data_IF_428386089286
#
_entry.id   IF_428386089286
#
_cell.length_a   1.000
_cell.length_b   1.000
_cell.length_c   1.000
_cell.angle_alpha   90.00
_cell.angle_beta   90.00
_cell.angle_gamma   90.00
#
_symmetry.space_group_name_H-M   'P 1'
#
loop_
_entity.id
_entity.type
_entity.pdbx_description
1 polymer ?
#
# COMPACT_ATOMS: atom_id res chain seq x y z
N UNK A 1 83.95 57.40 0.70
CA UNK A 1 82.45 57.11 1.14
C UNK A 1 81.58 56.29 -0.17
N UNK A 2 82.08 54.81 -0.14
CA UNK A 2 80.97 54.60 -1.02
C UNK A 2 80.24 53.53 -0.18
N UNK A 3 78.82 54.09 -0.32
CA UNK A 3 78.14 52.81 0.39
C UNK A 3 77.29 52.00 -0.63
N UNK A 4 77.74 50.52 -0.48
CA UNK A 4 77.27 49.06 -1.31
C UNK A 4 75.83 48.61 -0.30
N UNK A 5 74.99 49.25 -1.48
CA UNK A 5 73.30 48.58 -0.99
C UNK A 5 73.73 47.24 -1.18
N UNK A 6 73.13 46.14 0.30
CA UNK A 6 73.00 44.37 0.10
C UNK A 6 71.79 44.09 -0.97
N UNK A 7 71.41 43.47 -1.91
CA UNK A 7 70.27 43.09 -2.32
C UNK A 7 69.83 41.80 -1.56
N UNK A 8 68.65 41.98 -1.36
CA UNK A 8 68.26 40.63 -0.29
C UNK A 8 67.27 40.56 -1.22
N UNK A 9 67.74 38.52 -1.28
CA UNK A 9 67.44 37.39 -2.38
C UNK A 9 65.99 37.20 -1.55
N UNK A 10 64.50 37.20 -1.99
CA UNK A 10 63.08 36.79 -1.68
C UNK A 10 63.41 35.13 -1.79
N UNK A 11 62.93 34.51 -1.14
CA UNK A 11 62.75 33.41 -0.86
C UNK A 11 61.26 33.24 -1.81
N UNK A 12 61.38 31.97 -2.94
CA UNK A 12 60.25 31.72 -3.49
C UNK A 12 59.66 30.88 -3.06
N UNK A 13 58.51 30.78 -2.35
CA UNK A 13 57.87 29.83 -1.92
C UNK A 13 57.38 28.88 -3.00
N UNK A 14 57.11 27.65 -3.08
CA UNK A 14 56.75 26.67 -3.80
C UNK A 14 55.93 25.85 -3.49
N UNK A 15 54.44 26.80 -3.97
CA UNK A 15 53.46 25.96 -3.47
C UNK A 15 52.57 24.72 -3.70
N UNK A 16 53.00 23.43 -3.48
CA UNK A 16 52.66 22.09 -4.39
C UNK A 16 51.18 22.20 -3.63
N UNK A 17 50.27 22.64 -4.81
CA UNK A 17 49.00 22.03 -4.65
C UNK A 17 48.62 20.62 -5.26
N UNK A 18 48.55 20.28 -4.15
CA UNK A 18 48.07 18.86 -4.18
C UNK A 18 46.82 18.29 -4.44
N UNK A 19 46.51 18.26 -6.07
CA UNK A 19 45.01 17.42 -6.38
C UNK A 19 44.57 16.46 -5.40
N UNK A 20 43.79 16.57 -4.54
CA UNK A 20 42.95 15.60 -3.74
C UNK A 20 42.37 15.04 -5.27
N UNK A 21 42.32 13.64 -5.95
CA UNK A 21 41.56 13.13 -6.52
C UNK A 21 40.49 13.04 -5.32
N UNK A 22 39.13 13.03 -5.10
CA UNK A 22 38.31 12.50 -4.59
C UNK A 22 37.54 11.41 -5.38
N UNK A 23 38.11 10.57 -5.18
CA UNK A 23 37.64 9.56 -5.69
C UNK A 23 35.53 8.90 -5.15
N UNK A 24 34.97 9.40 -5.79
CA UNK A 24 33.09 9.28 -5.55
C UNK A 24 32.81 8.07 -5.94
N UNK A 25 33.43 6.49 -4.58
CA UNK A 25 32.74 5.41 -5.13
C UNK A 25 30.76 5.98 -5.15
N UNK A 26 30.75 5.60 -6.30
CA UNK A 26 29.26 5.20 -6.23
C UNK A 26 28.58 3.93 -5.90
N UNK A 27 28.31 4.15 -4.63
CA UNK A 27 27.73 2.36 -4.41
C UNK A 27 26.56 2.58 -5.11
N UNK A 28 26.26 1.74 -6.13
CA UNK A 28 25.58 1.58 -6.35
C UNK A 28 24.21 0.72 -5.23
N UNK A 29 23.07 1.03 -4.94
CA UNK A 29 22.39 0.58 -3.90
C UNK A 29 21.75 -0.91 -4.80
N UNK A 30 21.79 -2.24 -3.91
CA UNK A 30 21.15 -3.69 -4.77
C UNK A 30 19.62 -3.04 -5.19
N UNK A 31 19.41 -3.23 -6.65
CA UNK A 31 18.07 -2.76 -6.82
C UNK A 31 17.37 -4.08 -6.48
N UNK A 32 16.73 -4.22 -5.15
CA UNK A 32 16.15 -5.38 -4.63
C UNK A 32 14.70 -5.45 -6.60
N UNK A 33 15.17 -6.51 -7.00
CA UNK A 33 13.69 -6.81 -7.75
C UNK A 33 12.42 -7.03 -7.56
N UNK A 34 11.95 -5.47 -8.19
CA UNK A 34 10.21 -5.91 -7.38
C UNK A 34 9.46 -7.59 -7.35
N UNK A 35 9.37 -8.15 -6.51
CA UNK A 35 8.74 -9.69 -6.76
C UNK A 35 6.68 -8.89 -6.96
N UNK A 36 6.89 -9.59 -8.09
CA UNK A 36 5.53 -9.39 -8.28
C UNK A 36 4.51 -10.44 -8.55
N UNK A 37 3.49 -10.71 -7.91
CA UNK A 37 2.82 -12.35 -7.39
C UNK A 37 1.48 -11.93 -8.07
N UNK A 38 0.58 -12.91 -8.34
CA UNK A 38 -0.47 -12.84 -8.45
C UNK A 38 -1.33 -13.20 -7.23
N UNK A 39 -3.08 -12.74 -6.91
CA UNK A 39 -3.14 -12.54 -6.04
C UNK A 39 -4.60 -13.55 -6.32
N UNK A 40 -5.69 -13.99 -5.92
CA UNK A 40 -6.90 -14.06 -6.22
C UNK A 40 -7.94 -13.29 -4.80
N UNK A 41 -8.51 -12.64 -5.07
CA UNK A 41 -9.86 -12.04 -4.19
C UNK A 41 -10.84 -12.38 -3.95
N UNK A 42 -11.55 -13.48 -3.42
CA UNK A 42 -13.21 -13.39 -3.32
C UNK A 42 -13.90 -12.98 -3.31
N UNK A 43 -15.11 -12.70 -3.99
CA UNK A 43 -16.32 -11.88 -4.02
C UNK A 43 -16.62 -11.58 -2.45
N UNK A 44 -16.47 -12.72 -1.82
CA UNK A 44 -17.21 -12.80 -0.04
C UNK A 44 -15.96 -12.48 0.66
N UNK A 45 -14.40 -12.01 0.06
CA UNK A 45 -13.66 -11.36 1.01
C UNK A 45 -14.22 -10.40 1.75
N UNK A 46 -14.48 -10.26 2.82
CA UNK A 46 -14.87 -8.94 3.16
C UNK A 46 -14.68 -8.52 5.12
N UNK A 47 -14.45 -7.45 5.15
CA UNK A 47 -13.91 -6.75 6.59
C UNK A 47 -15.05 -6.88 7.77
N UNK A 48 -16.42 -7.13 7.44
CA UNK A 48 -17.59 -7.64 8.77
C UNK A 48 -17.39 -8.65 8.88
N UNK A 49 -17.72 -8.32 10.17
CA UNK A 49 -17.59 -10.06 11.07
C UNK A 49 -18.87 -10.03 11.77
N UNK A 50 -20.32 -8.96 11.88
CA UNK A 50 -20.80 -9.04 12.29
C UNK A 50 -22.64 -10.01 12.74
N UNK A 51 -22.14 -10.59 10.93
CA UNK A 51 -23.35 -11.74 11.03
C UNK A 51 -23.19 -12.95 10.66
N UNK A 52 -23.32 -13.92 11.60
CA UNK A 52 -22.36 -15.43 11.36
C UNK A 52 -23.04 -16.06 10.07
N UNK A 53 -24.21 -15.38 9.87
CA UNK A 53 -25.19 -16.08 8.70
C UNK A 53 -24.53 -15.87 7.32
N UNK A 54 -23.48 -14.53 6.86
CA UNK A 54 -22.32 -14.30 6.03
C UNK A 54 -21.36 -15.40 6.18
N UNK A 55 -21.13 -16.28 4.63
CA UNK A 55 -19.98 -16.95 4.50
C UNK A 55 -18.78 -16.01 3.88
N UNK A 56 -18.34 -14.58 4.91
CA UNK A 56 -17.64 -13.70 4.65
C UNK A 56 -16.14 -14.58 4.82
N UNK A 57 -15.25 -14.56 4.05
CA UNK A 57 -13.98 -14.95 4.65
C UNK A 57 -13.07 -13.44 4.67
N UNK A 58 -12.21 -13.98 5.54
CA UNK A 58 -11.14 -12.76 6.03
C UNK A 58 -10.34 -12.24 4.59
N UNK A 59 -10.02 -10.57 4.69
CA UNK A 59 -9.05 -10.11 3.87
C UNK A 59 -7.97 -10.82 3.46
N UNK A 60 -7.90 -10.91 1.70
CA UNK A 60 -6.29 -11.68 1.36
C UNK A 60 -5.53 -11.07 2.15
N UNK A 61 -4.26 -11.90 2.19
CA UNK A 61 -3.11 -11.55 2.91
C UNK A 61 -2.15 -11.07 1.39
N UNK A 62 -1.97 -9.97 1.02
CA UNK A 62 -1.29 -10.12 -0.49
C UNK A 62 -0.29 -9.60 -0.50
N UNK A 63 0.42 -8.87 0.02
CA UNK A 63 1.69 -8.68 -0.03
C UNK A 63 2.59 -8.49 1.13
N UNK A 64 3.64 -8.81 2.06
CA UNK A 64 3.98 -8.53 3.16
C UNK A 64 5.57 -7.81 2.79
N UNK A 65 5.95 -6.78 3.11
CA UNK A 65 6.91 -5.65 2.63
C UNK A 65 7.75 -5.89 4.33
N UNK A 66 9.41 -5.53 4.23
CA UNK A 66 9.62 -5.69 5.11
C UNK A 66 10.40 -4.65 5.73
N UNK A 67 9.80 -3.05 4.70
CA UNK A 67 10.36 -1.98 4.86
C UNK A 67 9.91 -0.81 4.26
N UNK A 68 10.16 0.28 4.28
CA UNK A 68 9.39 1.54 3.34
C UNK A 68 9.99 1.39 1.42
N UNK A 69 8.58 1.41 0.86
CA UNK A 69 9.02 1.21 -0.10
C UNK A 69 7.43 2.10 -1.40
N UNK A 70 7.60 1.26 -2.59
CA UNK A 70 6.41 1.59 -2.94
C UNK A 70 5.37 -0.04 -3.35
N UNK A 71 4.48 0.30 -3.08
CA UNK A 71 3.69 -1.10 -3.63
C UNK A 71 2.46 -0.68 -5.01
N UNK A 72 2.38 -1.50 -5.73
CA UNK A 72 1.68 -1.21 -6.94
C UNK A 72 0.65 -2.75 -6.76
N UNK A 73 -0.72 -2.60 -7.22
CA UNK A 73 -1.35 -3.47 -7.27
C UNK A 73 -2.30 -2.90 -8.72
N UNK A 74 -2.19 -4.68 -9.39
CA UNK A 74 -2.92 -4.25 -10.42
C UNK A 74 -4.11 -5.13 -11.26
N UNK A 75 -5.13 -4.40 -11.46
CA UNK A 75 -6.48 -5.75 -11.40
C UNK A 75 -6.06 -6.21 -13.44
N UNK A 76 -6.23 -7.59 -13.55
CA UNK A 76 -5.89 -8.48 -14.58
C UNK A 76 -7.29 -8.90 -14.66
N UNK A 77 -8.30 -9.27 -14.15
CA UNK A 77 -9.26 -9.93 -14.88
C UNK A 77 -10.53 -10.26 -13.56
N UNK A 78 -11.41 -10.74 -13.37
CA UNK A 78 -12.41 -11.18 -13.06
C UNK A 78 -14.13 -10.08 -12.89
N UNK A 79 -14.63 -10.65 -12.18
CA UNK A 79 -15.63 -10.03 -11.45
C UNK A 79 -16.28 -10.88 -10.39
N UNK A 80 -16.92 -9.69 -9.56
CA UNK A 80 -17.92 -10.09 -8.54
C UNK A 80 -19.41 -10.06 -8.99
N UNK A 81 -20.18 -10.69 -8.07
CA UNK A 81 -21.44 -10.50 -8.93
C UNK A 81 -21.80 -10.46 -6.88
N UNK A 82 -22.65 -9.41 -6.82
CA UNK A 82 -23.18 -8.84 -5.62
C UNK A 82 -24.70 -9.50 -5.08
N UNK A 83 -25.01 -10.01 -5.58
CA UNK A 83 -26.43 -10.82 -5.49
C UNK A 83 -26.79 -12.41 -5.70
N UNK A 84 -27.60 -12.36 -5.49
CA UNK A 84 -28.20 -14.14 -6.00
C UNK A 84 -29.44 -13.70 -7.11
N UNK A 85 -29.30 -12.59 -7.97
CA UNK A 85 -30.18 -12.30 -8.83
C UNK A 85 -29.16 -12.10 -10.37
N UNK A 86 -27.69 -12.14 -10.06
CA UNK A 86 -26.56 -12.20 -10.75
C UNK A 86 -26.28 -10.55 -11.20
N UNK A 87 -26.20 -9.50 -10.66
CA UNK A 87 -25.62 -8.23 -10.87
C UNK A 87 -24.34 -8.40 -10.51
N UNK A 88 -23.43 -7.64 -11.61
CA UNK A 88 -21.94 -8.01 -11.47
C UNK A 88 -20.99 -7.08 -11.41
N UNK A 89 -20.20 -6.48 -10.90
CA UNK A 89 -19.67 -5.42 -11.06
C UNK A 89 -18.15 -5.66 -11.05
N UNK A 90 -16.99 -4.83 -12.09
CA UNK A 90 -15.73 -4.86 -12.47
C UNK A 90 -15.55 -4.42 -10.48
N UNK A 91 -14.14 -3.95 -10.58
CA UNK A 91 -13.15 -3.97 -9.33
C UNK A 91 -13.35 -1.88 -8.91
N UNK A 92 -13.91 -1.20 -9.87
CA UNK A 92 -14.29 -0.17 -9.25
C UNK A 92 -15.53 0.16 -8.85
N UNK A 93 -15.99 -0.91 -8.45
CA UNK A 93 -17.75 -1.15 -7.66
C UNK A 93 -18.47 -0.76 -8.69
N UNK A 94 -20.00 -0.40 -7.92
CA UNK A 94 -20.84 -0.17 -8.60
C UNK A 94 -21.69 1.24 -7.96
N UNK A 95 -22.22 2.04 -8.50
CA UNK A 95 -23.46 2.52 -7.68
C UNK A 95 -24.63 2.29 -7.40
N UNK A 96 -24.89 2.25 -6.15
CA UNK A 96 -26.58 1.21 -5.72
C UNK A 96 -27.13 2.27 -4.33
N UNK A 97 -28.14 3.26 -4.98
CA UNK A 97 -28.78 4.01 -4.15
C UNK A 97 -29.60 2.72 -2.96
N UNK A 98 -30.02 1.65 -3.35
CA UNK A 98 -30.33 0.71 -2.42
C UNK A 98 -29.68 0.00 -1.66
N UNK A 99 -28.31 0.62 -1.99
CA UNK A 99 -26.98 -0.30 -0.95
C UNK A 99 -26.57 0.76 0.27
N UNK A 100 -27.17 1.64 0.15
CA UNK A 100 -26.53 2.48 1.51
C UNK A 100 -26.92 2.11 2.92
N UNK A 101 -25.28 2.00 3.45
CA UNK A 101 -24.62 1.16 4.32
C UNK A 101 -23.95 -0.40 4.23
N UNK A 102 -24.31 -0.61 3.29
CA UNK A 102 -23.83 -2.03 2.54
C UNK A 102 -21.86 -1.78 2.36
N UNK A 103 -21.75 -0.50 2.57
CA UNK A 103 -20.27 -0.77 2.25
C UNK A 103 -19.54 0.15 3.44
N UNK A 104 -18.09 -0.28 3.44
CA UNK A 104 -17.07 0.20 3.68
C UNK A 104 -16.69 1.62 4.55
N UNK A 105 -16.57 2.90 4.83
CA UNK A 105 -16.20 4.34 4.31
C UNK A 105 -14.67 4.10 3.96
N UNK A 106 -14.66 4.52 2.61
CA UNK A 106 -13.07 4.25 1.99
C UNK A 106 -12.28 5.82 2.77
N UNK A 107 -10.68 5.58 2.82
CA UNK A 107 -10.36 7.32 2.74
C UNK A 107 -10.77 8.15 2.01
N UNK A 108 -10.23 7.70 1.12
CA UNK A 108 -10.94 9.13 -0.49
C UNK A 108 -12.33 10.00 -0.80
N UNK A 109 -13.34 9.19 0.55
CA UNK A 109 -14.66 9.11 0.38
C UNK A 109 -14.91 10.47 2.02
N UNK A 110 -13.94 10.86 2.46
CA UNK A 110 -14.24 11.76 3.59
C UNK A 110 -14.48 12.65 3.45
N UNK A 111 -14.51 13.65 2.48
CA UNK A 111 -15.02 14.64 1.69
C UNK A 111 -16.11 14.81 1.28
N UNK A 112 -17.11 13.79 0.52
CA UNK A 112 -17.45 13.48 0.28
C UNK A 112 -19.51 13.45 0.88
N UNK A 113 -19.65 13.67 2.08
CA UNK A 113 -20.70 12.88 2.83
C UNK A 113 -21.24 11.55 2.99
N UNK A 114 -21.55 11.03 3.61
CA UNK A 114 -21.74 9.74 3.86
C UNK A 114 -23.25 9.59 3.09
N UNK A 115 -23.46 9.53 1.40
CA UNK A 115 -24.69 9.62 1.31
C UNK A 115 -24.83 8.96 -0.07
N UNK A 116 -24.03 8.67 -0.77
CA UNK A 116 -24.03 7.69 -1.96
C UNK A 116 -23.24 6.67 -1.69
N UNK A 117 -23.84 5.59 -2.02
CA UNK A 117 -22.95 3.87 -2.14
C UNK A 117 -22.34 3.84 -3.56
N UNK A 118 -21.66 4.46 -3.26
CA UNK A 118 -20.38 4.07 -4.49
C UNK A 118 -19.25 3.37 -4.03
N UNK A 119 -18.91 2.54 -5.38
CA UNK A 119 -17.87 1.38 -5.22
C UNK A 119 -18.39 0.41 -4.01
N UNK A 120 -19.68 0.04 -4.55
CA UNK A 120 -20.12 -1.73 -3.30
C UNK A 120 -19.48 -2.91 -4.68
N UNK A 121 -18.85 -3.68 -3.80
CA UNK A 121 -18.27 -4.81 -4.63
C UNK A 121 -16.93 -4.03 -5.43
N UNK A 122 -16.83 -3.27 -5.17
CA UNK A 122 -14.92 -2.59 -5.14
C UNK A 122 -14.11 -3.46 -4.86
N UNK A 123 -12.84 -3.52 -5.53
CA UNK A 123 -11.18 -3.89 -4.64
C UNK A 123 -11.24 -2.95 -4.41
N UNK A 124 -11.18 -3.44 -3.32
CA UNK A 124 -10.58 -2.48 -1.62
C UNK A 124 -8.71 -2.93 -1.13
N UNK A 125 -8.43 -2.20 -0.33
CA UNK A 125 -7.11 -2.61 0.01
C UNK A 125 -6.99 -1.80 1.60
N UNK A 126 -6.14 -2.07 2.42
CA UNK A 126 -5.64 -2.04 3.70
C UNK A 126 -3.99 -2.18 4.16
N UNK A 127 -3.49 -1.26 4.27
CA UNK A 127 -1.84 -2.02 4.70
C UNK A 127 -1.93 -1.77 6.40
N UNK A 128 -1.84 -2.45 6.93
CA UNK A 128 -1.12 -2.71 8.21
C UNK A 128 0.24 -3.07 8.86
N UNK A 129 0.84 -1.60 9.47
CA UNK A 129 1.91 -1.58 9.70
C UNK A 129 2.57 -2.09 10.77
N UNK A 130 3.81 -2.78 10.89
CA UNK A 130 4.10 -3.88 11.42
C UNK A 130 4.33 -2.73 12.81
N UNK A 131 4.40 -2.09 13.31
CA UNK A 131 4.69 -1.40 14.56
C UNK A 131 2.96 -0.93 15.21
N UNK A 132 1.96 -1.16 14.48
CA UNK A 132 0.76 -1.01 14.62
C UNK A 132 0.52 -2.59 15.09
N UNK A 133 0.79 -3.65 14.67
CA UNK A 133 0.52 -5.08 15.13
C UNK A 133 1.48 -5.25 16.60
N UNK A 134 2.67 -4.99 16.66
CA UNK A 134 3.90 -5.14 17.74
C UNK A 134 3.56 -4.06 18.56
N UNK A 135 2.83 -3.13 18.66
CA UNK A 135 1.86 -2.25 19.95
C UNK A 135 0.82 -2.63 20.50
N UNK A 136 0.29 -3.69 19.49
CA UNK A 136 -1.04 -4.42 20.02
C UNK A 136 -1.06 -5.71 20.67
N UNK A 137 0.83 -6.10 21.12
CA UNK A 137 0.78 -7.48 21.52
C UNK A 137 0.66 -8.72 20.42
N UNK A 138 0.05 -8.03 19.08
CA UNK A 138 -0.02 -9.65 18.08
C UNK A 138 1.96 -10.05 17.48
N UNK A 139 2.21 -10.84 17.08
CA UNK A 139 3.41 -11.34 16.08
C UNK A 139 3.19 -10.88 15.25
N UNK A 140 1.73 -11.39 14.52
CA UNK A 140 1.36 -11.59 12.91
C UNK A 140 -0.17 -10.90 13.29
N UNK A 141 -0.54 -10.92 12.02
CA UNK A 141 -2.05 -10.69 12.19
C UNK A 141 -2.67 -11.30 10.87
N UNK A 142 -3.74 -11.87 10.78
CA UNK A 142 -4.01 -12.80 10.02
C UNK A 142 -5.71 -11.94 9.17
N UNK A 143 -5.60 -11.24 8.38
CA UNK A 143 -6.72 -10.91 7.91
C UNK A 143 -7.77 -9.57 8.51
N UNK A 144 -8.59 -9.29 7.77
CA UNK A 144 -9.41 -8.14 8.00
C UNK A 144 -9.77 -8.19 10.29
N UNK A 145 -10.14 -8.96 10.23
CA UNK A 145 -10.63 -9.22 12.24
C UNK A 145 -9.52 -8.41 12.87
N UNK A 146 -8.52 -9.12 12.62
CA UNK A 146 -7.29 -8.73 13.49
C UNK A 146 -6.65 -7.46 13.00
N UNK A 147 -6.73 -6.80 11.44
CA UNK A 147 -6.58 -5.41 11.20
C UNK A 147 -7.70 -4.23 12.55
N UNK A 148 -8.95 -4.86 12.38
CA UNK A 148 -9.70 -4.14 13.25
C UNK A 148 -9.50 -4.23 14.29
N UNK A 149 -8.74 -5.03 15.14
CA UNK A 149 -8.14 -5.23 16.45
C UNK A 149 -6.98 -4.93 16.91
N UNK A 150 -6.22 -4.35 15.53
CA UNK A 150 -4.63 -3.29 15.65
C UNK A 150 -5.39 -1.78 16.00
N UNK A 151 -6.94 -1.48 15.30
CA UNK A 151 -7.22 -0.22 15.07
C UNK A 151 -7.20 0.75 14.02
N UNK A 152 -6.30 -0.55 12.76
CA UNK A 152 -6.32 0.34 11.47
C UNK A 152 -7.31 0.44 10.27
N UNK A 153 -8.75 -0.07 11.16
CA UNK A 153 -10.23 0.40 10.51
C UNK A 153 -11.07 0.91 11.48
N UNK A 154 -12.28 1.65 11.07
CA UNK A 154 -12.33 2.11 9.97
C UNK A 154 -11.23 3.21 9.54
N UNK A 155 -11.17 3.62 8.19
CA UNK A 155 -10.59 4.85 7.89
C UNK A 155 -8.83 4.42 7.71
N UNK A 156 -8.53 3.29 7.43
CA UNK A 156 -7.64 3.02 6.36
C UNK A 156 -7.82 2.14 5.33
N UNK A 157 -9.10 1.55 5.09
CA UNK A 157 -9.47 1.06 4.12
C UNK A 157 -9.44 2.17 2.91
N UNK A 158 -8.94 1.60 1.39
CA UNK A 158 -8.67 2.79 0.21
C UNK A 158 -9.45 1.65 -1.25
N UNK A 159 -9.49 2.65 -1.73
CA UNK A 159 -9.88 2.23 -3.02
C UNK A 159 -8.60 1.64 -3.92
N UNK A 160 -8.68 0.12 -4.10
CA UNK A 160 -7.86 -0.20 -5.74
C UNK A 160 -7.79 0.28 -6.76
N UNK A 161 -9.42 -0.24 -7.42
CA UNK A 161 -10.24 -0.11 -8.40
C UNK A 161 -9.54 -0.79 -9.34
N UNK A 162 -9.32 -0.45 -10.74
CA UNK A 162 -8.56 -0.99 -11.56
C UNK A 162 -7.00 -1.49 -11.34
N UNK A 163 -6.10 -0.56 -10.74
CA UNK A 163 -5.22 -0.41 -10.08
C UNK A 163 -4.58 0.80 -9.22
N UNK A 164 -3.93 0.43 -8.07
CA UNK A 164 -2.92 1.71 -7.32
C UNK A 164 -1.93 1.47 -6.73
N UNK A 165 -0.80 2.14 -6.95
CA UNK A 165 0.46 2.41 -6.71
C UNK A 165 0.42 3.86 -5.51
N UNK A 166 0.98 3.00 -4.07
CA UNK A 166 1.39 3.72 -3.17
C UNK A 166 2.43 3.52 -2.17
N UNK A 167 3.15 4.36 -1.28
CA UNK A 167 4.17 4.27 -0.50
C UNK A 167 3.81 4.21 0.85
N UNK A 168 4.86 3.36 1.18
CA UNK A 168 4.87 2.79 2.23
C UNK A 168 6.03 3.34 3.08
N UNK A 169 6.03 3.21 4.30
CA UNK A 169 7.21 4.06 4.80
C UNK A 169 7.75 3.02 5.96
N UNK A 170 7.22 1.95 6.28
CA UNK A 170 7.69 1.10 7.27
C UNK A 170 6.94 -0.22 6.84
N UNK A 171 7.99 -1.25 7.52
CA UNK A 171 7.09 -2.86 6.98
C UNK A 171 5.59 -2.93 7.67
N UNK A 172 5.34 -3.68 7.00
CA UNK A 172 3.83 -4.36 6.85
C UNK A 172 3.19 -5.11 5.91
N UNK A 173 1.99 -5.22 6.07
CA UNK A 173 1.25 -6.49 4.97
C UNK A 173 -0.17 -5.51 4.48
N UNK A 174 0.02 -5.76 3.46
CA UNK A 174 -1.00 -5.31 2.12
C UNK A 174 -1.73 -6.53 2.22
N UNK A 175 -3.37 -6.05 3.34
CA UNK A 175 -4.85 -7.22 2.87
C UNK A 175 -5.43 -6.40 1.34
N UNK A 176 -6.23 -7.09 1.08
CA UNK A 176 -7.20 -7.28 -0.03
C UNK A 176 -8.75 -7.84 0.43
N UNK A 177 -9.84 -7.10 -0.23
CA UNK A 177 -11.22 -7.44 -0.11
C UNK A 177 -12.27 -7.12 -0.65
N UNK A 178 -13.31 -7.30 -0.75
CA UNK A 178 -14.38 -6.49 -1.48
C UNK A 178 -15.10 -5.33 -0.70
N UNK A 179 -15.46 -4.47 -1.02
CA UNK A 179 -16.31 -3.11 -0.76
C UNK A 179 -17.76 -3.72 -0.23
N UNK A 180 -17.70 -4.82 0.11
CA UNK A 180 -19.02 -5.07 0.78
C UNK A 180 -19.63 -5.52 2.13
N UNK A 181 -20.48 -4.87 2.68
CA UNK A 181 -20.60 -5.68 4.04
C UNK A 181 -22.23 -6.67 4.48
N UNK A 182 -22.41 -7.36 2.97
CA UNK A 182 -23.16 -8.14 3.20
C UNK A 182 -22.76 -9.05 2.16
N UNK A 183 -21.89 -10.26 2.20
CA UNK A 183 -21.21 -10.97 1.21
C UNK A 183 -21.87 -12.81 1.02
N UNK A 184 -22.94 -12.87 1.68
CA UNK A 184 -23.29 -14.26 1.91
C UNK A 184 -23.98 -14.62 0.37
N UNK A 185 -24.13 -13.62 -0.27
CA UNK A 185 -24.93 -14.15 -1.93
C UNK A 185 -23.67 -13.31 -3.08
N UNK A 186 -22.60 -13.12 -2.44
CA UNK A 186 -21.42 -12.91 -3.40
C UNK A 186 -20.78 -13.74 -4.15
N UNK A 187 -20.54 -14.05 -5.30
CA UNK A 187 -20.00 -14.70 -6.05
C UNK A 187 -19.10 -14.56 -6.55
N UNK A 188 -17.65 -15.35 -7.65
CA UNK A 188 -16.68 -14.45 -8.26
C UNK A 188 -15.29 -13.67 -7.36
N UNK A 189 -14.68 -13.08 -7.97
CA UNK A 189 -13.55 -12.27 -7.36
C UNK A 189 -12.41 -11.68 -8.61
N UNK A 190 -11.07 -11.28 -7.99
CA UNK A 190 -10.69 -10.33 -8.65
C UNK A 190 -9.21 -11.34 -8.97
N UNK A 191 -9.08 -11.44 -10.06
CA UNK A 191 -7.33 -11.64 -9.71
C UNK A 191 -6.63 -10.15 -10.13
N UNK A 192 -5.64 -10.00 -9.53
CA UNK A 192 -4.45 -9.37 -9.26
C UNK A 192 -2.99 -9.27 -9.42
N UNK A 193 -2.05 -8.45 -9.79
CA UNK A 193 -0.75 -8.50 -9.47
C UNK A 193 -0.68 -7.81 -8.62
N UNK A 194 0.29 -8.06 -7.65
CA UNK A 194 0.68 -7.20 -6.70
C UNK A 194 2.14 -7.37 -6.47
N UNK A 195 2.90 -5.86 -6.60
CA UNK A 195 4.34 -5.71 -6.73
C UNK A 195 5.00 -4.70 -5.58
N UNK A 196 6.36 -5.00 -5.41
CA UNK A 196 6.76 -4.19 -4.19
C UNK A 196 8.10 -3.89 -4.01
N UNK A 197 8.34 -3.61 -2.89
CA UNK A 197 10.44 -3.75 -3.15
C UNK A 197 10.38 -4.86 -2.59
#
# INVERSE_FOLDING_TARGET
MRNTKMVSLSRVKLFCIGTALMLIMLVAAPTTAAHAQSVFVPGNASGYFGNPVDQAVPFVSALTVSGPGRITVTYVSGLVTLNSHGDTTGPNGTSCDSCKGMQFPLHEARGSGFGKANNVGALIGVFVPQSRVLRKGFSAIDGTKDALRVGVMPGGLFLIGEGKAFDVTEAGTLFLGINDTIVGDNSGGFNVTVAGP
#
